data_IF_429985394243
#
_entry.id   IF_429985394243
#
_cell.length_a   1.000
_cell.length_b   1.000
_cell.length_c   1.000
_cell.angle_alpha   90.00
_cell.angle_beta   90.00
_cell.angle_gamma   90.00
#
_symmetry.space_group_name_H-M   'P 1'
#
loop_
_entity.id
_entity.type
_entity.pdbx_description
1 polymer ?
#
# COMPACT_ATOMS: atom_id res chain seq x y z
N UNK A 1 12.37 13.21 -21.93
CA UNK A 1 11.23 12.49 -21.56
C UNK A 1 11.00 11.54 -20.66
N UNK A 2 11.59 10.53 -21.33
CA UNK A 2 11.57 9.09 -20.69
C UNK A 2 11.68 8.61 -18.90
N UNK A 3 12.58 9.30 -18.69
CA UNK A 3 12.86 9.59 -17.17
C UNK A 3 11.57 10.20 -16.21
N UNK A 4 10.71 11.68 -17.25
CA UNK A 4 9.25 11.79 -16.46
C UNK A 4 8.29 10.61 -16.67
N UNK A 5 8.40 9.95 -17.44
CA UNK A 5 7.22 8.79 -17.76
C UNK A 5 7.59 7.92 -16.67
N UNK A 6 8.75 7.54 -16.65
CA UNK A 6 8.79 6.68 -15.04
C UNK A 6 8.91 7.25 -13.64
N UNK A 7 8.49 8.21 -13.44
CA UNK A 7 8.57 9.34 -12.16
C UNK A 7 7.13 9.04 -12.14
N UNK A 8 6.31 9.90 -12.83
CA UNK A 8 4.98 9.47 -13.42
C UNK A 8 4.23 7.96 -12.80
N UNK A 9 5.04 7.15 -13.58
CA UNK A 9 4.31 5.30 -13.05
C UNK A 9 4.58 5.33 -12.21
N UNK A 10 6.16 5.88 -11.35
CA UNK A 10 6.26 5.19 -9.81
C UNK A 10 5.34 6.38 -8.81
N UNK A 11 5.14 7.45 -8.92
CA UNK A 11 3.79 7.85 -8.33
C UNK A 11 2.72 7.17 -8.28
N UNK A 12 2.07 6.96 -10.00
CA UNK A 12 0.96 6.37 -9.75
C UNK A 12 0.89 5.26 -9.10
N UNK A 13 2.23 4.21 -9.34
CA UNK A 13 2.13 3.25 -8.52
C UNK A 13 2.01 3.57 -6.73
N UNK A 14 2.78 4.18 -6.36
CA UNK A 14 2.70 4.79 -4.86
C UNK A 14 1.28 5.20 -4.43
N UNK A 15 0.51 5.66 -5.23
CA UNK A 15 -0.86 6.15 -5.12
C UNK A 15 -1.60 5.32 -4.70
N UNK A 16 -1.75 4.06 -5.78
CA UNK A 16 -2.40 3.08 -5.91
C UNK A 16 -2.14 2.26 -4.93
N UNK A 17 -0.84 1.55 -4.26
CA UNK A 17 -0.49 1.13 -3.11
C UNK A 17 -1.06 1.85 -1.91
N UNK A 18 -0.98 2.92 -1.35
CA UNK A 18 -0.94 3.62 -0.45
C UNK A 18 -3.06 3.02 -0.19
N UNK A 19 -3.50 3.44 -1.39
CA UNK A 19 -5.30 3.74 -1.86
C UNK A 19 -5.46 1.42 -1.23
N UNK A 20 -4.60 0.97 -1.67
CA UNK A 20 -4.87 -0.34 -1.08
C UNK A 20 -4.34 -0.79 0.06
N UNK A 21 -3.39 -0.28 0.25
CA UNK A 21 -2.90 -0.48 2.33
C UNK A 21 -4.33 -0.07 2.86
N UNK A 22 -5.02 0.88 2.74
CA UNK A 22 -5.83 1.71 3.63
C UNK A 22 -7.05 0.98 3.19
N UNK A 23 -7.40 0.47 1.84
CA UNK A 23 -8.68 -0.39 1.97
C UNK A 23 -8.67 -1.50 2.80
N UNK A 24 -7.62 -2.54 2.63
CA UNK A 24 -6.74 -3.68 3.27
C UNK A 24 -7.26 -3.18 5.01
N UNK A 25 -6.84 -2.34 4.83
CA UNK A 25 -6.32 -1.96 6.73
C UNK A 25 -8.19 -2.09 7.21
N UNK A 26 -8.83 -1.01 6.55
CA UNK A 26 -10.26 -1.06 6.71
C UNK A 26 -11.14 -2.24 6.54
N UNK A 27 -10.84 -3.40 5.80
CA UNK A 27 -11.53 -4.85 5.90
C UNK A 27 -10.99 -5.20 6.96
N UNK A 28 -9.82 -5.27 7.67
CA UNK A 28 -9.02 -6.31 8.28
C UNK A 28 -9.77 -5.57 9.68
N UNK A 29 -10.05 -4.39 10.25
CA UNK A 29 -10.23 -3.64 11.01
C UNK A 29 -11.87 -4.26 11.31
N UNK A 30 -12.83 -3.93 9.76
CA UNK A 30 -14.74 -4.68 9.63
C UNK A 30 -14.36 -6.37 10.68
N UNK A 31 -13.39 -6.81 9.67
CA UNK A 31 -13.43 -8.38 10.22
C UNK A 31 -13.03 -8.84 11.63
N UNK A 32 -12.56 -8.01 12.65
CA UNK A 32 -12.08 -8.11 13.44
C UNK A 32 -10.68 -8.82 13.58
N UNK A 33 -10.31 -8.25 13.09
CA UNK A 33 -8.64 -8.76 13.06
C UNK A 33 -7.82 -8.24 13.52
N UNK A 34 -8.24 -7.11 13.96
CA UNK A 34 -7.11 -5.62 14.97
C UNK A 34 -7.57 -6.32 16.27
N UNK A 35 -8.69 -7.49 17.10
CA UNK A 35 -8.58 -7.10 18.32
C UNK A 35 -9.93 -6.80 18.65
N UNK A 36 -10.28 -7.04 19.83
CA UNK A 36 -11.60 -6.14 20.55
C UNK A 36 -11.29 -4.71 20.33
N UNK A 37 -11.28 -3.89 19.43
CA UNK A 37 -11.48 -2.39 19.67
C UNK A 37 -12.98 -1.68 20.49
N UNK A 38 -12.68 -1.71 21.43
CA UNK A 38 -14.18 -0.30 21.83
C UNK A 38 -13.44 1.03 21.41
N UNK A 39 -15.10 1.34 20.92
CA UNK A 39 -14.91 2.76 20.50
C UNK A 39 -14.22 3.58 20.04
N UNK A 40 -14.17 3.42 18.75
CA UNK A 40 -13.22 4.07 17.87
C UNK A 40 -12.02 3.51 17.79
N UNK A 41 -11.95 3.09 18.32
CA UNK A 41 -9.60 2.65 17.86
C UNK A 41 -9.30 2.26 17.15
N UNK A 42 -10.38 0.99 16.74
CA UNK A 42 -10.24 0.06 15.40
C UNK A 42 -10.09 1.01 13.73
N UNK A 43 -10.91 1.79 13.84
CA UNK A 43 -10.36 3.06 12.91
C UNK A 43 -8.70 3.77 12.88
N UNK A 44 -8.84 4.22 14.23
CA UNK A 44 -6.88 4.65 14.42
C UNK A 44 -6.20 3.29 13.99
N UNK A 45 -6.10 2.56 14.90
CA UNK A 45 -5.22 1.40 14.34
C UNK A 45 -4.96 1.47 12.73
N UNK A 46 -6.33 0.85 12.06
CA UNK A 46 -6.25 0.77 10.63
C UNK A 46 -5.69 1.62 10.10
N UNK A 47 -5.75 3.09 10.08
CA UNK A 47 -5.29 4.38 9.78
C UNK A 47 -3.76 4.56 9.73
N UNK A 48 -3.61 4.35 11.48
CA UNK A 48 -1.96 4.96 11.77
C UNK A 48 -1.66 4.50 12.07
N UNK A 49 -1.47 2.61 11.91
CA UNK A 49 -0.83 1.63 12.19
C UNK A 49 -0.48 0.50 11.24
N UNK A 50 -1.73 0.04 10.63
CA UNK A 50 -1.67 -1.16 10.11
C UNK A 50 -1.68 -0.89 8.32
N UNK A 51 -2.43 0.32 7.76
CA UNK A 51 -2.17 0.86 6.30
C UNK A 51 -0.98 1.65 6.23
N UNK A 52 -0.14 2.33 7.20
CA UNK A 52 1.28 2.55 6.86
C UNK A 52 1.91 1.50 6.76
N UNK A 53 2.22 0.54 7.39
CA UNK A 53 2.47 -1.06 7.88
C UNK A 53 2.80 -1.25 5.81
N UNK A 54 1.61 -1.47 5.38
CA UNK A 54 0.76 -2.76 4.41
C UNK A 54 1.55 -1.94 3.39
N UNK A 55 0.91 -0.24 3.21
CA UNK A 55 1.93 0.43 2.22
C UNK A 55 3.26 0.84 1.62
N UNK A 56 4.35 0.69 2.85
CA UNK A 56 5.79 0.03 2.51
C UNK A 56 5.63 -0.81 2.26
N UNK A 57 4.94 -2.43 2.67
CA UNK A 57 4.73 -3.59 1.75
C UNK A 57 4.35 -3.76 0.90
N UNK A 58 3.39 -3.14 -0.10
CA UNK A 58 3.13 -2.77 -1.48
C UNK A 58 4.14 -2.17 -2.29
N UNK A 59 4.67 -0.99 -1.39
CA UNK A 59 5.43 -0.31 -2.35
C UNK A 59 7.18 -1.28 -2.79
N UNK A 60 6.99 -1.72 -1.18
CA UNK A 60 8.86 -2.84 -1.89
C UNK A 60 7.80 -3.72 -3.07
N UNK A 61 6.93 -3.99 -2.62
CA UNK A 61 6.64 -5.42 -3.77
C UNK A 61 6.34 -4.73 -5.00
N UNK A 62 5.68 -3.62 -5.27
CA UNK A 62 5.85 -2.85 -6.18
C UNK A 62 7.07 -2.88 -6.99
N UNK A 63 7.88 -1.83 -6.38
CA UNK A 63 9.69 -1.86 -6.71
C UNK A 63 10.12 -2.82 -7.16
N UNK A 64 10.03 -4.03 -6.44
CA UNK A 64 10.63 -5.47 -7.05
C UNK A 64 10.57 -6.18 -8.06
N UNK A 65 8.93 -6.10 -8.39
CA UNK A 65 7.83 -6.50 -9.46
C UNK A 65 8.44 -5.65 -10.74
N UNK A 66 8.13 -4.42 -10.93
CA UNK A 66 9.15 -3.52 -11.39
C UNK A 66 10.21 -3.64 -12.25
N UNK A 67 11.28 -3.49 -10.97
CA UNK A 67 12.64 -3.74 -11.37
C UNK A 67 12.73 -5.37 -11.97
N UNK A 68 11.67 -6.63 -11.90
CA UNK A 68 11.92 -7.64 -12.58
C UNK A 68 11.04 -7.65 -14.17
N UNK A 69 10.03 -6.40 -14.13
CA UNK A 69 9.79 -6.71 -15.46
C UNK A 69 10.73 -5.68 -16.14
N UNK A 70 11.38 -4.70 -15.91
CA UNK A 70 12.37 -4.10 -16.68
C UNK A 70 13.47 -4.93 -17.07
N UNK A 71 13.61 -5.82 -16.37
CA UNK A 71 14.70 -6.76 -16.68
C UNK A 71 14.87 -7.63 -17.27
N UNK A 72 13.48 -8.35 -17.48
CA UNK A 72 12.77 -9.04 -18.94
C UNK A 72 12.72 -8.01 -19.88
N UNK A 73 12.06 -6.84 -19.88
CA UNK A 73 12.07 -6.04 -20.90
C UNK A 73 13.33 -5.88 -21.97
N UNK A 74 14.12 -6.12 -21.33
CA UNK A 74 15.54 -5.35 -21.84
C UNK A 74 16.68 -6.81 -22.25
#
# INVERSE_FOLDING_TARGET
MRIFIRLVIALCGIMVCCFLALLVASLAAQAGMLGSCFEGSCGYAAAFLVAPLLSVGFIILFFMGWRKLRRRAR
#
